data_IF_574438063045
#
_entry.id   IF_574438063045
#
_cell.length_a   1.000
_cell.length_b   1.000
_cell.length_c   1.000
_cell.angle_alpha   90.00
_cell.angle_beta   90.00
_cell.angle_gamma   90.00
#
_symmetry.space_group_name_H-M   'P 1'
#
loop_
_entity.id
_entity.type
_entity.pdbx_description
1 polymer ?
#
# COMPACT_ATOMS: atom_id res chain seq x y z
N UNK A 1 -18.27 0.50 16.12
CA UNK A 1 -17.47 0.50 17.98
C UNK A 1 -16.89 -1.37 17.60
N UNK A 2 -15.38 -1.24 17.41
CA UNK A 2 -14.55 -2.35 17.69
C UNK A 2 -14.58 -3.04 18.86
N UNK A 3 -14.83 -4.62 18.62
CA UNK A 3 -15.20 -5.37 19.65
C UNK A 3 -13.54 -5.99 20.14
N UNK A 4 -12.94 -5.32 20.97
CA UNK A 4 -11.57 -5.74 21.35
C UNK A 4 -11.75 -7.16 22.47
N UNK A 5 -12.84 -7.57 22.65
CA UNK A 5 -12.91 -9.74 23.00
C UNK A 5 -12.66 -10.46 21.68
N UNK A 6 -12.77 -9.76 20.76
CA UNK A 6 -12.45 -11.05 18.92
C UNK A 6 -11.28 -10.51 19.39
N UNK A 7 -10.09 -9.45 19.70
CA UNK A 7 -8.80 -9.50 19.02
C UNK A 7 -8.59 -10.47 19.58
N UNK A 8 -8.45 -10.79 20.94
CA UNK A 8 -7.95 -11.86 22.12
C UNK A 8 -8.34 -13.10 21.27
N UNK A 9 -9.64 -13.65 20.50
CA UNK A 9 -10.23 -14.81 20.16
C UNK A 9 -9.99 -15.26 18.83
N UNK A 10 -8.85 -16.39 18.73
CA UNK A 10 -8.23 -16.10 16.89
C UNK A 10 -9.57 -16.98 16.25
N UNK A 11 -10.00 -17.99 16.91
CA UNK A 11 -11.30 -18.68 16.15
C UNK A 11 -12.32 -17.43 15.83
N UNK A 12 -12.52 -16.14 16.50
CA UNK A 12 -13.50 -15.95 16.22
C UNK A 12 -13.14 -14.41 15.00
N UNK A 13 -11.62 -14.21 15.34
CA UNK A 13 -11.42 -13.24 14.22
C UNK A 13 -10.96 -14.18 12.51
N UNK A 14 -10.91 -15.97 12.66
CA UNK A 14 -10.92 -16.43 11.73
C UNK A 14 -11.92 -16.69 11.04
N UNK A 15 -13.36 -16.56 11.72
CA UNK A 15 -14.68 -16.55 11.20
C UNK A 15 -15.24 -15.41 10.91
N UNK A 16 -14.75 -14.15 11.40
CA UNK A 16 -15.28 -12.66 11.11
C UNK A 16 -14.42 -12.57 9.51
N UNK A 17 -13.44 -13.02 9.10
CA UNK A 17 -12.61 -12.77 8.01
C UNK A 17 -13.02 -13.45 6.87
N UNK A 18 -14.07 -12.81 6.69
CA UNK A 18 -14.76 -13.60 5.50
C UNK A 18 -14.21 -13.88 3.98
N UNK A 19 -12.77 -12.63 3.78
CA UNK A 19 -12.72 -12.23 2.63
C UNK A 19 -10.85 -12.87 3.05
N UNK A 20 -10.40 -13.68 3.42
CA UNK A 20 -8.96 -14.15 4.00
C UNK A 20 -8.08 -12.83 4.07
N UNK A 21 -8.23 -11.71 4.66
CA UNK A 21 -7.46 -10.66 4.39
C UNK A 21 -6.38 -11.16 5.52
N UNK A 22 -6.76 -11.00 6.61
CA UNK A 22 -5.44 -11.83 7.45
C UNK A 22 -4.78 -12.95 6.98
N UNK A 23 -4.99 -13.70 6.22
CA UNK A 23 -4.20 -15.10 5.26
C UNK A 23 -3.68 -14.18 4.25
N UNK A 24 -4.04 -13.27 3.29
CA UNK A 24 -3.47 -12.42 3.08
C UNK A 24 -2.41 -11.51 2.91
N UNK A 25 -2.59 -10.68 4.72
CA UNK A 25 -1.35 -10.43 4.87
C UNK A 25 -0.37 -11.23 5.36
N UNK A 26 -0.38 -12.55 5.71
CA UNK A 26 0.28 -13.39 6.17
C UNK A 26 0.91 -13.90 4.93
N UNK A 27 0.51 -13.85 4.18
CA UNK A 27 1.16 -14.72 2.81
C UNK A 27 2.04 -13.95 1.94
N UNK A 28 2.03 -12.60 2.23
CA UNK A 28 2.89 -11.98 1.74
C UNK A 28 4.42 -11.98 1.05
N UNK A 29 4.81 -12.69 1.98
CA UNK A 29 6.43 -13.32 2.14
C UNK A 29 6.40 -14.14 0.70
N UNK A 30 5.71 -15.05 1.00
CA UNK A 30 5.04 -16.01 0.02
C UNK A 30 4.97 -15.90 -1.28
N UNK A 31 4.21 -15.17 -1.44
CA UNK A 31 3.79 -13.67 -2.54
C UNK A 31 4.92 -13.61 -3.24
N UNK A 32 5.97 -12.58 -2.35
CA UNK A 32 6.87 -11.82 -2.99
C UNK A 32 8.04 -13.07 -3.54
N UNK A 33 8.38 -13.90 -3.09
CA UNK A 33 9.21 -15.31 -3.68
C UNK A 33 8.20 -15.75 -4.94
N UNK A 34 7.26 -15.91 -5.29
CA UNK A 34 6.22 -16.56 -5.72
C UNK A 34 6.40 -15.44 -7.12
N UNK A 35 5.86 -14.33 -7.26
CA UNK A 35 6.32 -13.31 -7.84
C UNK A 35 7.58 -13.20 -8.89
N UNK A 36 8.30 -13.05 -7.81
CA UNK A 36 10.19 -12.69 -8.44
C UNK A 36 10.26 -14.10 -9.30
N UNK A 37 9.87 -15.75 -8.90
CA UNK A 37 9.92 -17.01 -9.93
C UNK A 37 9.15 -16.44 -11.00
N UNK A 38 8.08 -16.31 -10.97
CA UNK A 38 7.17 -15.61 -12.18
C UNK A 38 7.86 -14.42 -13.08
N UNK A 39 8.33 -13.65 -12.50
CA UNK A 39 9.07 -12.86 -13.06
C UNK A 39 10.68 -13.15 -14.08
N UNK A 40 11.60 -14.30 -13.42
CA UNK A 40 12.37 -14.93 -13.79
C UNK A 40 11.48 -15.53 -14.88
N UNK A 41 10.99 -16.40 -15.00
CA UNK A 41 10.30 -17.56 -15.72
C UNK A 41 9.42 -16.70 -17.02
N UNK A 42 8.99 -15.45 -16.86
CA UNK A 42 8.81 -14.28 -17.95
C UNK A 42 10.12 -14.26 -18.46
N UNK A 43 11.39 -14.06 -18.22
CA UNK A 43 12.55 -13.74 -19.07
C UNK A 43 13.05 -12.10 -18.67
N UNK A 44 12.38 -11.68 -17.43
CA UNK A 44 12.97 -10.70 -16.70
C UNK A 44 14.71 -10.71 -16.81
N UNK A 45 15.39 -11.50 -16.40
CA UNK A 45 16.66 -11.75 -16.08
C UNK A 45 17.34 -11.86 -17.61
N UNK A 46 16.82 -12.29 -18.64
CA UNK A 46 17.45 -12.20 -20.10
C UNK A 46 16.74 -10.91 -20.90
N UNK A 47 16.24 -10.01 -20.30
CA UNK A 47 16.25 -8.35 -20.51
C UNK A 47 17.49 -8.08 -20.89
N UNK A 48 17.75 -7.23 -22.25
CA UNK A 48 18.92 -6.31 -22.83
C UNK A 48 18.14 -4.72 -22.71
N UNK A 49 18.05 -3.55 -21.79
CA UNK A 49 17.30 -2.93 -22.02
C UNK A 49 18.60 -1.49 -22.67
N UNK A 50 18.13 -0.57 -23.77
CA UNK A 50 19.00 0.26 -24.67
C UNK A 50 19.52 0.98 -23.38
N UNK A 51 18.71 1.02 -22.27
CA UNK A 51 19.06 2.07 -21.69
C UNK A 51 18.43 2.30 -20.70
N UNK A 52 17.92 3.32 -19.88
CA UNK A 52 16.88 3.92 -18.88
C UNK A 52 15.49 4.45 -19.51
N UNK A 53 14.75 4.19 -19.37
CA UNK A 53 13.56 4.72 -19.97
C UNK A 53 13.68 6.76 -19.67
N UNK A 54 13.05 7.02 -20.38
CA UNK A 54 12.90 8.47 -20.31
C UNK A 54 11.81 8.98 -19.23
N UNK A 55 10.88 8.31 -19.38
CA UNK A 55 9.56 8.32 -18.43
C UNK A 55 9.49 6.90 -18.42
N UNK A 56 8.29 6.53 -16.97
CA UNK A 56 7.52 5.49 -16.81
C UNK A 56 5.91 5.72 -16.70
N UNK A 57 5.07 5.38 -17.32
CA UNK A 57 3.79 5.29 -17.02
C UNK A 57 3.58 4.72 -16.65
N UNK A 58 2.25 4.48 -15.57
CA UNK A 58 1.93 3.56 -14.57
C UNK A 58 0.37 3.56 -14.68
N UNK A 59 -0.34 2.61 -15.08
CA UNK A 59 -1.88 2.48 -15.38
C UNK A 59 -2.75 1.09 -14.85
N UNK A 60 -3.44 1.58 -14.12
CA UNK A 60 -4.55 0.32 -13.52
C UNK A 60 -5.35 0.72 -12.50
N UNK A 61 -6.72 0.35 -12.35
CA UNK A 61 -7.52 0.33 -11.63
C UNK A 61 -7.52 0.07 -10.11
N UNK A 62 -7.88 1.26 -9.58
CA UNK A 62 -7.94 1.12 -7.66
C UNK A 62 -6.64 1.58 -7.03
N UNK A 63 -6.47 1.09 -5.85
CA UNK A 63 -5.67 1.34 -4.57
C UNK A 63 -4.60 0.60 -4.89
N UNK A 64 -4.63 -0.74 -5.50
CA UNK A 64 -3.09 -1.59 -5.18
C UNK A 64 -2.09 -0.65 -6.82
N UNK A 65 -3.06 -0.53 -7.61
CA UNK A 65 -2.21 0.19 -8.75
C UNK A 65 -1.51 1.60 -8.62
N UNK A 66 -2.26 2.08 -7.63
CA UNK A 66 -2.50 3.34 -7.09
C UNK A 66 -0.86 3.44 -6.48
N UNK A 67 -1.09 2.64 -5.15
CA UNK A 67 -0.16 2.81 -4.47
C UNK A 67 1.28 2.39 -4.91
N UNK A 68 0.87 1.57 -6.18
CA UNK A 68 2.64 0.40 -6.65
C UNK A 68 2.69 2.07 -6.96
N UNK A 69 2.45 2.72 -8.03
CA UNK A 69 2.77 3.45 -8.50
C UNK A 69 3.48 5.41 -8.01
N UNK A 70 2.78 4.95 -6.66
CA UNK A 70 3.54 5.95 -5.50
C UNK A 70 5.03 5.30 -4.74
N UNK A 71 4.80 3.80 -4.63
CA UNK A 71 6.02 3.67 -3.85
C UNK A 71 7.41 3.56 -5.45
N UNK A 72 6.76 2.61 -6.37
CA UNK A 72 7.95 3.08 -7.53
C UNK A 72 7.91 4.27 -7.95
N UNK A 73 7.59 5.55 -7.97
CA UNK A 73 7.85 6.82 -8.38
C UNK A 73 8.87 7.45 -7.29
N UNK A 74 8.82 6.61 -5.79
CA UNK A 74 9.31 6.98 -4.59
C UNK A 74 10.85 6.50 -4.68
N UNK A 75 10.86 5.37 -4.89
CA UNK A 75 12.16 4.62 -5.06
C UNK A 75 13.03 4.84 -6.13
N UNK A 76 12.33 5.09 -8.07
CA UNK A 76 12.95 5.69 -8.67
C UNK A 76 13.90 6.91 -8.43
N UNK A 77 13.27 7.57 -7.22
CA UNK A 77 14.15 8.76 -7.11
C UNK A 77 14.06 10.24 -8.21
N UNK A 78 15.40 10.90 -8.65
CA UNK A 78 15.51 11.44 -9.34
C UNK A 78 15.82 10.71 -10.89
N UNK A 79 15.88 9.51 -10.83
CA UNK A 79 16.30 8.54 -12.17
C UNK A 79 15.20 9.22 -13.47
N UNK A 80 14.31 8.80 -13.51
CA UNK A 80 13.41 8.66 -14.40
C UNK A 80 11.75 9.00 -13.78
N UNK A 81 11.23 10.03 -14.57
CA UNK A 81 9.73 10.69 -13.74
C UNK A 81 8.91 9.30 -13.70
N UNK A 82 8.31 8.73 -12.37
CA UNK A 82 7.31 7.93 -13.19
C UNK A 82 6.35 8.27 -12.87
N UNK A 83 4.91 8.63 -13.69
CA UNK A 83 3.80 8.86 -14.31
C UNK A 83 2.76 7.85 -13.74
N UNK A 84 1.46 8.34 -12.67
CA UNK A 84 0.69 7.52 -13.04
C UNK A 84 -0.30 8.14 -13.95
N UNK A 85 -0.90 7.03 -14.93
CA UNK A 85 -2.03 7.32 -15.79
C UNK A 85 -3.33 7.46 -14.74
N UNK A 86 -3.86 8.80 -14.37
CA UNK A 86 -4.97 8.44 -13.48
C UNK A 86 -6.00 8.45 -14.80
N UNK A 87 -6.97 7.40 -14.31
CA UNK A 87 -8.36 6.82 -15.74
C UNK A 87 -9.35 8.12 -15.08
N UNK A 88 -9.81 8.09 -16.55
CA UNK A 88 -11.65 8.78 -16.42
C UNK A 88 -12.06 7.54 -16.75
N UNK A 89 -13.25 8.44 -16.36
CA UNK A 89 -14.71 7.45 -17.12
C UNK A 89 -15.86 7.55 -16.21
N UNK A 90 -16.87 7.49 -16.32
CA UNK A 90 -18.19 7.53 -15.78
C UNK A 90 -18.74 6.64 -14.45
N UNK A 91 -17.89 5.56 -14.14
CA UNK A 91 -17.57 4.53 -13.21
C UNK A 91 -16.49 4.05 -12.12
N UNK A 92 -16.69 3.94 -10.89
CA UNK A 92 -15.00 2.77 -10.95
C UNK A 92 -15.88 1.61 -11.09
N UNK A 93 -15.80 1.04 -12.49
CA UNK A 93 -16.33 -0.28 -12.77
C UNK A 93 -15.69 -0.89 -14.32
N UNK A 94 -15.33 -2.19 -14.27
CA UNK A 94 -15.27 -2.17 -15.09
C UNK A 94 -15.70 -2.08 -16.60
N UNK A 95 -15.14 -1.77 -17.56
CA UNK A 95 -15.66 -1.52 -18.69
C UNK A 95 -15.93 0.10 -19.04
N UNK A 96 -16.38 0.49 -18.19
CA UNK A 96 -16.38 2.48 -17.76
C UNK A 96 -15.06 3.42 -17.38
N UNK A 97 -13.95 2.61 -17.04
CA UNK A 97 -12.49 3.59 -16.81
C UNK A 97 -11.63 3.50 -18.34
N UNK A 98 -11.21 4.82 -18.71
CA UNK A 98 -10.50 4.76 -19.83
C UNK A 98 -9.08 5.37 -19.34
N UNK A 99 -7.94 5.53 -20.31
CA UNK A 99 -6.29 5.14 -19.77
C UNK A 99 -5.98 5.57 -21.38
N UNK A 100 -5.59 7.00 -21.59
CA UNK A 100 -4.76 7.87 -22.32
C UNK A 100 -3.32 7.94 -22.33
N UNK A 101 -2.45 7.59 -23.07
CA UNK A 101 -1.26 7.73 -23.42
C UNK A 101 -0.81 9.33 -23.86
N UNK A 102 -0.58 10.14 -22.93
CA UNK A 102 0.08 11.64 -23.51
C UNK A 102 0.61 11.67 -24.31
N UNK A 103 0.55 12.44 -25.63
CA UNK A 103 0.63 12.90 -26.78
C UNK A 103 2.05 13.20 -26.75
N UNK A 104 3.17 12.90 -25.75
CA UNK A 104 4.81 12.83 -25.77
C UNK A 104 5.10 11.45 -25.80
N UNK A 105 4.16 11.10 -25.43
CA UNK A 105 4.98 9.26 -25.16
C UNK A 105 4.89 8.62 -26.09
N UNK A 106 6.71 7.56 -26.30
CA UNK A 106 6.58 7.19 -27.63
C UNK A 106 8.14 5.77 -27.34
N UNK A 107 8.80 6.24 -28.28
CA UNK A 107 9.88 4.94 -28.41
C UNK A 107 10.65 4.88 -27.48
N UNK A 108 10.65 5.83 -26.26
CA UNK A 108 12.01 5.52 -25.22
C UNK A 108 10.96 5.61 -24.11
N UNK A 109 9.83 6.01 -23.64
CA UNK A 109 9.04 5.67 -22.77
C UNK A 109 8.53 4.09 -22.49
N UNK A 110 8.34 4.00 -21.16
CA UNK A 110 8.08 2.49 -20.71
C UNK A 110 6.76 2.43 -20.02
N UNK A 111 5.82 2.02 -20.48
CA UNK A 111 4.36 1.63 -20.26
C UNK A 111 4.80 0.48 -19.40
N UNK A 112 3.67 0.89 -18.06
CA UNK A 112 3.44 -0.29 -17.02
C UNK A 112 2.18 -0.57 -17.07
N UNK A 113 1.43 -1.57 -17.14
CA UNK A 113 0.00 -1.74 -16.90
C UNK A 113 0.17 -2.80 -15.60
N UNK A 114 -0.59 -2.77 -14.00
CA UNK A 114 -0.70 -3.18 -13.38
C UNK A 114 -1.97 -3.42 -12.98
N UNK A 115 -2.56 -4.53 -12.25
CA UNK A 115 -4.29 -4.84 -12.80
C UNK A 115 -4.38 -5.91 -12.05
N UNK A 116 -5.08 -6.28 -10.72
CA UNK A 116 -5.77 -7.53 -10.30
C UNK A 116 -6.38 -8.93 -11.29
N UNK A 117 -7.15 -7.79 -12.33
CA UNK A 117 -8.10 -8.31 -12.75
C UNK A 117 -7.65 -8.60 -14.38
N UNK A 118 -6.89 -7.90 -15.02
CA UNK A 118 -6.66 -7.80 -16.15
C UNK A 118 -8.25 -8.06 -17.88
N UNK A 119 -8.93 -7.64 -17.14
CA UNK A 119 -10.70 -7.98 -18.07
C UNK A 119 -10.98 -6.76 -18.60
N UNK A 120 -10.42 -5.11 -18.02
CA UNK A 120 -10.92 -4.10 -17.99
C UNK A 120 -10.43 -3.36 -19.74
N UNK A 121 -10.74 -3.57 -21.12
CA UNK A 121 -10.83 -2.99 -22.56
C UNK A 121 -9.62 -2.21 -22.47
N UNK A 122 -10.15 -0.86 -21.71
CA UNK A 122 -9.27 0.25 -21.79
C UNK A 122 -7.96 0.33 -21.23
N UNK A 123 -7.57 -0.68 -21.03
CA UNK A 123 -6.11 -1.51 -20.60
C UNK A 123 -5.37 -1.87 -21.62
N UNK A 124 -6.05 -2.73 -22.36
CA UNK A 124 -5.68 -3.62 -23.76
C UNK A 124 -5.40 -2.59 -24.73
N UNK A 125 -7.02 -1.50 -25.12
CA UNK A 125 -6.37 -0.51 -25.71
C UNK A 125 -5.68 0.44 -25.37
N UNK A 126 -4.95 0.75 -24.59
CA UNK A 126 -3.18 1.64 -23.88
C UNK A 126 -1.81 0.57 -24.27
N UNK A 127 -2.27 -0.73 -24.61
CA UNK A 127 -1.26 -1.63 -25.18
C UNK A 127 -1.34 -1.45 -26.49
N UNK A 128 -2.67 -1.33 -27.14
CA UNK A 128 -2.13 -1.05 -28.53
C UNK A 128 -1.68 0.64 -28.93
N UNK A 129 -2.53 1.05 -28.01
CA UNK A 129 -1.56 2.59 -28.19
C UNK A 129 -0.25 2.39 -28.38
N UNK A 130 0.56 2.07 -27.32
CA UNK A 130 1.52 1.88 -26.87
C UNK A 130 2.50 1.17 -28.02
N UNK A 131 1.84 0.18 -28.40
CA UNK A 131 2.58 -0.34 -29.69
C UNK A 131 2.36 0.75 -31.18
N UNK A 132 1.87 1.12 -31.41
CA UNK A 132 1.15 2.40 -32.80
C UNK A 132 2.51 3.51 -32.26
N UNK A 133 2.92 3.70 -30.81
CA UNK A 133 3.52 4.48 -30.69
C UNK A 133 5.10 4.36 -30.73
N UNK A 134 5.30 3.02 -30.72
CA UNK A 134 6.65 2.29 -30.09
C UNK A 134 7.19 2.31 -28.71
N UNK A 135 6.26 2.72 -28.01
CA UNK A 135 6.50 3.02 -26.79
C UNK A 135 6.58 1.21 -26.11
N UNK A 136 7.65 0.66 -25.35
CA UNK A 136 7.46 -0.35 -24.77
C UNK A 136 6.55 -0.61 -23.83
N UNK A 137 5.91 -1.82 -23.60
CA UNK A 137 4.81 -1.92 -22.59
C UNK A 137 4.89 -3.52 -21.89
N UNK A 138 5.04 -3.12 -20.42
CA UNK A 138 5.18 -4.41 -19.82
C UNK A 138 3.89 -4.53 -19.05
N UNK A 139 3.28 -5.84 -18.73
CA UNK A 139 2.15 -5.88 -17.70
C UNK A 139 2.10 -6.55 -16.89
N UNK A 140 1.73 -6.49 -15.67
CA UNK A 140 1.57 -7.48 -14.30
C UNK A 140 0.08 -7.31 -14.21
N UNK A 141 -0.51 -8.64 -14.25
CA UNK A 141 -2.30 -9.43 -14.50
C UNK A 141 -1.93 -10.99 -14.24
N UNK A 142 -3.31 -11.45 -13.69
CA UNK A 142 -3.40 -12.67 -13.99
C UNK A 142 -3.24 -13.18 -15.41
N UNK A 143 -3.05 -14.29 -15.51
CA UNK A 143 -2.70 -15.07 -16.89
C UNK A 143 -4.28 -15.32 -17.47
N UNK A 144 -4.28 -15.61 -18.54
CA UNK A 144 -5.35 -15.78 -19.52
C UNK A 144 -6.14 -14.56 -19.14
N UNK A 145 -5.87 -13.84 -19.46
CA UNK A 145 -6.95 -12.07 -19.48
C UNK A 145 -7.19 -11.99 -20.69
N UNK A 146 -7.60 -10.84 -21.25
CA UNK A 146 -7.79 -10.31 -22.16
C UNK A 146 -6.63 -9.36 -22.31
N UNK A 147 -6.11 -8.48 -21.35
CA UNK A 147 -4.67 -7.81 -21.06
C UNK A 147 -3.68 -8.73 -21.63
N UNK A 148 -3.48 -9.69 -21.19
CA UNK A 148 -2.39 -11.33 -21.64
C UNK A 148 -2.17 -11.07 -23.18
N UNK A 149 -3.19 -11.28 -23.85
CA UNK A 149 -3.41 -11.45 -25.35
C UNK A 149 -3.05 -9.69 -26.15
N UNK A 150 -3.85 -8.94 -25.45
CA UNK A 150 -3.03 -7.35 -26.30
C UNK A 150 -1.72 -7.12 -25.76
N UNK A 151 -1.15 -7.77 -25.06
CA UNK A 151 -0.07 -7.20 -24.55
C UNK A 151 1.21 -7.95 -25.25
N UNK A 152 0.51 -9.29 -25.81
CA UNK A 152 1.11 -10.27 -26.88
C UNK A 152 1.44 -10.02 -28.08
N UNK A 153 0.04 -9.56 -28.89
CA UNK A 153 0.07 -8.61 -29.70
C UNK A 153 0.50 -7.68 -29.95
N UNK A 154 0.81 -6.51 -29.12
CA UNK A 154 1.44 -5.86 -28.88
C UNK A 154 3.28 -5.59 -28.85
N UNK A 155 3.69 -6.84 -28.87
CA UNK A 155 5.32 -7.72 -29.01
C UNK A 155 5.53 -6.79 -27.69
N UNK A 156 4.92 -6.73 -26.14
CA UNK A 156 5.17 -6.29 -24.78
C UNK A 156 5.41 -7.87 -24.12
N UNK A 157 5.94 -7.30 -22.76
CA UNK A 157 6.04 -7.77 -22.01
C UNK A 157 5.05 -8.59 -21.22
N UNK A 158 5.17 -9.98 -20.68
CA UNK A 158 4.05 -10.22 -19.71
C UNK A 158 4.54 -10.81 -18.40
N UNK A 159 4.33 -10.41 -17.59
CA UNK A 159 4.68 -10.74 -16.10
C UNK A 159 3.11 -11.42 -15.23
N UNK A 160 2.87 -12.67 -15.35
CA UNK A 160 2.33 -13.15 -14.52
C UNK A 160 1.97 -12.70 -12.63
N UNK A 161 1.38 -12.40 -12.71
CA UNK A 161 0.64 -12.23 -11.05
C UNK A 161 0.81 -13.15 -10.33
N UNK A 162 1.28 -13.31 -9.33
CA UNK A 162 1.06 -14.03 -7.83
C UNK A 162 0.04 -14.32 -7.35
N UNK A 163 -1.05 -15.15 -7.38
CA UNK A 163 -2.24 -15.41 -7.43
C UNK A 163 -2.30 -16.71 -6.04
N UNK A 164 -2.45 -16.53 -4.98
CA UNK A 164 -2.57 -17.31 -4.27
C UNK A 164 -3.47 -18.89 -4.71
N UNK A 165 -3.25 -20.10 -4.47
CA UNK A 165 -4.07 -21.08 -5.45
C UNK A 165 -6.07 -21.30 -5.23
N UNK A 166 -6.00 -20.96 -3.72
CA UNK A 166 -6.75 -20.41 -3.20
C UNK A 166 -7.97 -19.09 -3.12
N UNK A 167 -7.10 -18.05 -3.94
CA UNK A 167 -7.81 -17.08 -4.09
C UNK A 167 -9.34 -16.98 -5.01
N UNK A 168 -10.33 -17.02 -3.92
CA UNK A 168 -11.68 -17.41 -4.38
C UNK A 168 -11.92 -16.27 -5.75
N UNK A 169 -13.21 -16.95 -6.79
CA UNK A 169 -13.48 -16.17 -7.28
C UNK A 169 -14.06 -14.53 -7.10
N UNK A 170 -14.39 -14.77 -6.03
CA UNK A 170 -14.48 -12.79 -5.67
C UNK A 170 -13.99 -12.06 -5.79
N UNK A 171 -13.50 -11.46 -6.32
CA UNK A 171 -13.19 -9.73 -6.58
C UNK A 171 -12.39 -8.92 -4.89
N UNK A 172 -11.07 -9.55 -5.10
CA UNK A 172 -10.17 -8.86 -3.54
C UNK A 172 -10.41 -7.19 -3.64
N UNK A 173 -10.92 -7.01 -2.40
CA UNK A 173 -10.64 -5.18 -2.37
C UNK A 173 -9.35 -4.89 -2.97
N UNK A 174 -9.62 -3.68 -3.53
CA UNK A 174 -8.10 -2.74 -4.19
C UNK A 174 -7.12 -2.84 -3.29
N UNK A 175 -7.54 -2.34 -2.07
CA UNK A 175 -6.14 -2.13 -1.18
C UNK A 175 -6.10 -3.57 0.29
N UNK A 176 -6.68 -5.12 -0.32
CA UNK A 176 -6.09 -6.12 -0.01
C UNK A 176 -4.61 -6.52 0.36
N UNK A 177 -4.42 -6.58 0.97
CA UNK A 177 -2.75 -6.72 1.19
C UNK A 177 -1.82 -7.97 0.60
N UNK A 178 -2.63 -8.72 0.08
CA UNK A 178 -2.19 -9.74 -1.17
C UNK A 178 -1.72 -9.02 -2.31
N UNK A 179 -2.83 -7.64 -3.00
CA UNK A 179 -2.86 -7.79 -4.07
C UNK A 179 -1.68 -6.73 -4.84
N UNK A 180 -1.33 -6.32 -3.06
CA UNK A 180 -0.01 -5.14 -3.51
C UNK A 180 0.93 -6.26 -4.26
N UNK A 181 1.63 -6.93 -3.00
CA UNK A 181 2.81 -7.17 -3.17
C UNK A 181 2.69 -8.40 -4.99
N UNK A 182 1.95 -8.85 -5.26
CA UNK A 182 1.47 -9.52 -6.52
C UNK A 182 1.77 -8.30 -7.65
N UNK A 183 1.23 -7.90 -7.42
CA UNK A 183 1.39 -6.16 -8.58
C UNK A 183 3.11 -5.74 -8.19
N UNK A 184 3.56 -5.17 -7.64
CA UNK A 184 4.83 -4.37 -6.70
C UNK A 184 6.06 -5.14 -7.43
N UNK A 185 6.11 -6.89 -6.45
CA UNK A 185 7.23 -7.01 -6.84
C UNK A 185 7.50 -7.48 -8.14
N UNK A 186 7.24 -7.82 -9.19
CA UNK A 186 7.70 -8.33 -10.80
C UNK A 186 7.69 -6.71 -10.90
N UNK A 187 7.45 -5.97 -10.41
CA UNK A 187 7.65 -4.60 -11.24
C UNK A 187 9.11 -3.97 -10.47
N UNK A 188 9.09 -3.72 -9.19
CA UNK A 188 10.75 -3.69 -8.63
C UNK A 188 11.75 -5.09 -9.55
N UNK A 189 11.58 -6.08 -9.85
CA UNK A 189 12.54 -6.74 -10.78
C UNK A 189 12.54 -6.27 -11.61
N UNK A 190 11.47 -5.82 -12.59
CA UNK A 190 11.69 -5.14 -13.91
C UNK A 190 12.53 -4.16 -13.88
N UNK A 191 12.19 -3.01 -12.63
CA UNK A 191 12.93 -1.69 -12.57
C UNK A 191 14.24 -1.70 -12.65
N UNK A 192 14.65 -2.78 -11.25
CA UNK A 192 15.83 -3.24 -10.95
C UNK A 192 17.06 -3.49 -12.29
N UNK A 193 16.14 -4.33 -12.99
CA UNK A 193 17.21 -4.60 -14.57
C UNK A 193 16.98 -3.56 -15.72
N UNK A 194 15.72 -3.09 -15.65
CA UNK A 194 16.26 -1.93 -16.57
C UNK A 194 16.94 -0.43 -15.49
N UNK A 195 17.57 -0.93 -14.67
CA UNK A 195 18.39 0.08 -14.04
C UNK A 195 17.68 1.49 -13.70
N UNK A 196 17.00 1.54 -12.70
CA UNK A 196 15.79 2.59 -12.55
C UNK A 196 15.56 3.02 -11.09
N UNK A 197 15.89 1.51 -10.34
CA UNK A 197 16.00 1.60 -8.67
C UNK A 197 17.04 0.43 -8.69
N UNK A 198 17.21 -0.03 -7.55
CA UNK A 198 17.83 -1.23 -6.67
C UNK A 198 16.98 -2.14 -6.22
N UNK A 199 16.44 -3.32 -6.63
CA UNK A 199 16.31 -4.45 -5.72
C UNK A 199 16.52 -5.43 -6.82
N UNK A 200 18.24 -6.34 -6.14
CA UNK A 200 18.59 -7.47 -6.86
C UNK A 200 17.92 -8.49 -6.13
N UNK A 201 18.01 -9.52 -7.00
CA UNK A 201 17.07 -10.78 -6.52
C UNK A 201 17.16 -11.43 -5.09
N UNK A 202 18.48 -10.98 -4.23
CA UNK A 202 18.88 -10.68 -2.84
C UNK A 202 17.87 -9.87 -2.07
N UNK A 203 17.67 -8.68 -2.27
CA UNK A 203 17.08 -7.91 -1.83
C UNK A 203 15.50 -8.17 -1.53
N UNK A 204 14.93 -8.72 -2.82
CA UNK A 204 13.57 -9.13 -2.62
C UNK A 204 13.61 -10.03 -2.10
N UNK A 205 14.65 -11.11 -1.90
CA UNK A 205 14.17 -12.24 -0.73
C UNK A 205 14.34 -11.94 0.51
N UNK A 206 15.28 -10.67 1.07
CA UNK A 206 15.09 -10.47 2.44
C UNK A 206 13.94 -9.48 2.64
N UNK A 207 13.02 -9.04 1.99
CA UNK A 207 12.06 -8.39 1.58
C UNK A 207 10.61 -9.44 2.33
N UNK A 208 11.12 -10.87 1.53
CA UNK A 208 9.80 -12.05 2.03
C UNK A 208 10.10 -12.45 3.45
N UNK A 209 11.47 -12.54 3.54
CA UNK A 209 12.20 -12.61 4.58
C UNK A 209 11.25 -11.77 5.41
N UNK A 210 11.66 -10.59 5.81
CA UNK A 210 11.04 -9.48 7.00
C UNK A 210 9.50 -9.44 6.74
N UNK A 211 8.79 -9.74 5.42
CA UNK A 211 7.18 -9.75 5.68
C UNK A 211 7.04 -11.04 6.50
N UNK A 212 7.46 -12.52 5.93
CA UNK A 212 7.25 -13.70 6.89
C UNK A 212 7.37 -13.56 8.65
N UNK A 213 8.45 -12.90 8.67
CA UNK A 213 9.11 -12.37 10.58
C UNK A 213 7.70 -11.17 10.65
N UNK A 214 7.54 -10.22 10.37
CA UNK A 214 6.29 -9.52 10.70
C UNK A 214 5.21 -10.20 10.96
N UNK A 215 4.63 -11.05 9.58
CA UNK A 215 3.37 -12.24 10.02
C UNK A 215 3.42 -13.00 11.51
N UNK A 216 4.41 -13.51 11.55
CA UNK A 216 4.73 -14.11 12.71
C UNK A 216 4.24 -13.27 14.17
N UNK A 217 4.72 -11.99 13.91
CA UNK A 217 4.64 -11.08 15.18
C UNK A 217 3.34 -10.78 14.91
N UNK A 218 2.20 -10.10 13.88
CA UNK A 218 1.16 -10.01 13.98
C UNK A 218 0.23 -10.57 13.37
N UNK A 219 0.76 -12.36 13.88
CA UNK A 219 -0.52 -13.32 13.69
C UNK A 219 -1.51 -13.05 14.36
N UNK A 220 -3.01 -13.57 13.90
CA UNK A 220 -4.07 -13.49 14.64
C UNK A 220 -3.75 -14.50 15.89
N UNK A 221 -2.79 -15.42 16.12
CA UNK A 221 -2.58 -16.26 17.66
C UNK A 221 -1.99 -15.89 18.39
N UNK A 222 -0.96 -14.44 17.50
CA UNK A 222 -0.56 -13.70 18.83
C UNK A 222 -1.70 -12.57 19.65
N UNK A 223 -0.93 -12.79 20.91
CA UNK A 223 -2.07 -12.12 22.23
C UNK A 223 -1.48 -10.13 22.01
N UNK A 224 -3.15 -9.94 21.84
CA UNK A 224 -3.05 -8.37 21.39
C UNK A 224 -1.91 -7.53 22.01
N UNK A 225 -1.69 -7.44 23.52
CA UNK A 225 -0.30 -6.95 24.43
C UNK A 225 0.86 -7.23 23.67
N UNK A 226 1.19 -8.27 22.94
CA UNK A 226 2.57 -8.46 22.02
C UNK A 226 2.04 -8.13 20.62
N UNK A 227 0.96 -7.91 20.33
CA UNK A 227 1.12 -7.77 18.30
C UNK A 227 0.93 -6.62 18.63
N UNK A 228 1.89 -5.88 17.23
CA UNK A 228 1.83 -4.04 17.34
C UNK A 228 0.84 -4.12 16.61
N UNK A 229 -0.05 -4.83 15.72
CA UNK A 229 -1.18 -4.23 14.72
C UNK A 229 -2.83 -4.45 15.08
N UNK A 230 -2.40 -5.40 16.51
CA UNK A 230 -3.96 -5.49 16.67
C UNK A 230 -3.92 -4.40 18.14
N UNK A 231 -2.99 -3.96 18.69
CA UNK A 231 -2.54 -2.84 19.35
C UNK A 231 -3.12 -1.68 18.72
N UNK A 232 -2.45 -1.52 17.59
CA UNK A 232 -2.82 -0.12 16.54
C UNK A 232 -4.13 -0.13 15.88
N UNK A 233 -4.79 -1.11 15.37
CA UNK A 233 -6.13 -1.52 15.84
C UNK A 233 -6.90 -0.74 16.91
N UNK A 234 -6.90 -1.34 17.84
CA UNK A 234 -7.55 -1.46 18.81
C UNK A 234 -7.56 0.53 19.38
N UNK A 235 -6.24 1.06 19.16
CA UNK A 235 -6.01 2.53 19.34
C UNK A 235 -6.40 3.82 18.18
N UNK A 236 -7.00 2.96 17.21
CA UNK A 236 -7.49 3.42 16.20
C UNK A 236 -9.18 3.13 16.07
N UNK A 237 -9.46 2.53 16.80
CA UNK A 237 -11.27 2.29 16.93
C UNK A 237 -11.68 3.45 16.97
N UNK A 238 -11.76 4.32 17.75
CA UNK A 238 -12.62 5.25 18.09
C UNK A 238 -12.13 6.65 17.81
N UNK A 239 -10.55 6.65 17.14
CA UNK A 239 -10.34 7.92 16.81
C UNK A 239 -9.92 8.41 14.90
N UNK A 240 -9.65 9.56 14.48
CA UNK A 240 -9.01 9.72 13.88
C UNK A 240 -7.74 10.24 13.35
N UNK A 241 -7.59 8.96 12.66
CA UNK A 241 -5.89 8.88 12.36
C UNK A 241 -5.11 9.72 11.59
N UNK A 242 -4.03 10.73 12.38
CA UNK A 242 -3.35 12.01 11.76
C UNK A 242 -2.11 11.28 11.63
N UNK A 243 -1.83 10.33 10.16
CA UNK A 243 -0.69 9.79 9.41
C UNK A 243 0.45 10.93 9.14
N UNK A 244 1.14 11.21 10.20
CA UNK A 244 2.52 11.66 9.78
C UNK A 244 3.40 10.62 9.48
N UNK A 245 4.35 11.06 8.28
CA UNK A 245 4.91 10.03 7.84
C UNK A 245 6.34 10.89 7.46
N UNK A 246 7.98 10.20 8.29
CA UNK A 246 8.83 11.09 7.79
C UNK A 246 9.61 9.60 7.42
N UNK A 247 10.75 10.26 6.43
CA UNK A 247 11.40 9.47 5.35
C UNK A 247 11.38 9.07 4.46
N UNK A 248 11.73 8.24 2.97
CA UNK A 248 11.80 8.10 1.60
C UNK A 248 10.56 7.34 1.42
N UNK A 249 10.49 6.13 2.44
CA UNK A 249 9.74 5.23 1.89
C UNK A 249 8.40 5.33 2.97
N UNK A 250 8.50 6.45 3.99
CA UNK A 250 7.07 6.59 4.84
C UNK A 250 5.98 7.12 4.12
N UNK A 251 5.98 7.57 3.71
CA UNK A 251 5.39 8.82 3.05
C UNK A 251 3.87 7.75 1.62
N UNK A 252 4.55 7.18 1.09
CA UNK A 252 3.93 6.20 0.44
C UNK A 252 3.05 5.22 1.36
N UNK A 253 3.99 4.97 1.98
CA UNK A 253 3.02 4.02 3.05
C UNK A 253 1.66 4.06 3.89
N UNK A 254 2.12 5.65 4.42
CA UNK A 254 0.89 6.30 5.21
C UNK A 254 0.00 6.33 4.08
N UNK A 255 -0.10 7.21 3.22
CA UNK A 255 -1.22 7.31 2.04
C UNK A 255 -1.77 5.81 1.74
N UNK A 256 -0.92 5.11 1.34
CA UNK A 256 -1.40 3.72 1.52
C UNK A 256 -2.20 2.80 2.65
N UNK A 257 -1.69 3.33 3.85
CA UNK A 257 -2.28 3.13 5.43
C UNK A 257 -3.91 3.59 5.11
N UNK A 258 -3.77 4.83 4.97
CA UNK A 258 -5.07 5.47 4.88
C UNK A 258 -5.73 4.65 3.50
N UNK A 259 -5.58 4.36 2.84
CA UNK A 259 -6.56 3.67 1.34
C UNK A 259 -7.27 2.61 2.20
N UNK A 260 -6.50 1.97 3.14
CA UNK A 260 -6.40 0.72 3.60
C UNK A 260 -7.57 0.59 4.41
N UNK A 261 -6.92 2.19 5.81
CA UNK A 261 -8.54 2.11 6.78
C UNK A 261 -9.97 2.91 6.05
N UNK A 262 -9.56 3.13 5.21
CA UNK A 262 -10.78 3.56 4.42
C UNK A 262 -11.77 2.34 3.81
N UNK A 263 -11.27 2.03 2.84
CA UNK A 263 -11.75 0.63 1.60
C UNK A 263 -11.89 -0.23 2.89
N UNK A 264 -11.42 -0.73 3.50
CA UNK A 264 -11.56 -2.08 4.41
C UNK A 264 -12.30 -1.57 5.89
N UNK A 265 -12.11 -0.89 6.55
CA UNK A 265 -12.17 -0.71 7.92
C UNK A 265 -13.46 0.30 7.79
N UNK A 266 -13.50 1.28 6.52
CA UNK A 266 -14.71 2.88 6.15
C UNK A 266 -14.24 3.64 7.57
N UNK A 267 -12.59 3.62 8.25
CA UNK A 267 -11.99 4.66 8.96
C UNK A 267 -11.40 5.53 8.26
N UNK A 268 -11.75 7.08 8.49
CA UNK A 268 -11.17 8.22 7.62
C UNK A 268 -9.95 8.45 8.03
N UNK A 269 -8.72 8.96 7.50
CA UNK A 269 -7.63 9.23 7.96
C UNK A 269 -6.70 10.43 7.10
N UNK A 270 -6.12 11.47 7.61
CA UNK A 270 -5.53 12.02 7.27
C UNK A 270 -3.92 11.89 6.98
N UNK A 271 -3.51 12.28 5.94
CA UNK A 271 -1.80 12.04 5.98
C UNK A 271 -1.30 13.20 5.44
N UNK A 272 0.18 13.51 5.85
CA UNK A 272 0.47 14.45 6.34
C UNK A 272 2.57 13.70 6.25
N UNK A 273 3.26 14.22 5.34
CA UNK A 273 4.83 14.41 5.55
C UNK A 273 5.30 15.77 6.21
N UNK A 274 6.37 14.75 7.03
CA UNK A 274 7.27 15.71 7.85
C UNK A 274 7.97 16.57 7.08
N UNK A 275 8.41 17.66 7.91
CA UNK A 275 8.30 18.23 8.68
C UNK A 275 6.76 19.65 8.57
N UNK A 276 6.17 19.42 7.19
CA UNK A 276 5.01 20.39 6.66
C UNK A 276 3.66 19.74 7.56
N UNK A 277 3.53 18.57 8.01
CA UNK A 277 2.37 17.65 8.45
C UNK A 277 2.53 18.56 10.45
N UNK A 278 3.24 19.11 10.78
CA UNK A 278 3.44 20.10 11.89
C UNK A 278 2.49 21.62 11.84
N UNK A 279 2.60 22.02 10.47
CA UNK A 279 1.55 23.08 10.17
C UNK A 279 0.61 23.06 9.43
N UNK A 280 0.38 21.99 9.14
CA UNK A 280 -0.84 21.30 8.56
C UNK A 280 -1.82 20.95 8.65
N UNK A 281 -1.32 20.11 10.25
CA UNK A 281 -2.45 19.85 11.09
C UNK A 281 -2.65 20.33 12.41
N UNK A 282 -1.81 21.50 12.31
CA UNK A 282 -2.19 22.04 13.59
C UNK A 282 -3.36 22.33 14.24
N UNK A 283 -3.74 23.05 13.46
CA UNK A 283 -5.77 23.26 13.70
C UNK A 283 -6.42 22.08 13.87
N UNK A 284 -6.08 20.71 13.51
CA UNK A 284 -6.50 19.42 13.72
C UNK A 284 -6.71 19.57 15.54
N UNK A 285 -5.05 19.58 15.83
CA UNK A 285 -5.00 19.07 17.29
C UNK A 285 -5.40 20.35 17.91
N UNK A 286 -5.76 21.43 17.82
CA UNK A 286 -6.28 22.58 18.22
C UNK A 286 -7.74 23.10 18.63
N UNK A 287 -8.07 21.72 17.55
CA UNK A 287 -9.72 22.39 17.37
C UNK A 287 -10.62 21.02 17.91
N UNK A 288 -12.02 20.89 17.69
CA UNK A 288 -13.24 19.90 18.14
C UNK A 288 -12.42 18.19 18.00
N UNK A 289 -10.97 18.37 17.17
CA UNK A 289 -10.76 16.86 17.61
C UNK A 289 -9.44 16.53 18.78
N UNK A 290 -9.11 17.62 19.23
CA UNK A 290 -8.57 17.95 20.65
C UNK A 290 -9.12 17.07 21.64
N UNK A 291 -7.81 16.42 22.31
CA UNK A 291 -8.55 15.47 23.53
C UNK A 291 -9.59 16.07 24.18
N UNK A 292 -8.97 17.43 24.74
CA UNK A 292 -9.23 18.63 25.56
C UNK A 292 -10.33 19.21 24.84
N UNK A 293 -11.25 19.01 23.88
CA UNK A 293 -12.13 20.01 22.85
C UNK A 293 -13.78 20.41 23.81
N UNK A 294 -13.70 19.29 24.89
CA UNK A 294 -14.92 19.19 25.45
C UNK A 294 -14.43 18.99 27.21
N UNK A 295 -14.91 20.26 27.97
CA UNK A 295 -13.62 19.98 29.49
C UNK A 295 -15.24 19.29 30.06
N UNK A 296 -16.63 19.66 30.05
CA UNK A 296 -17.26 18.73 30.41
C UNK A 296 -17.26 16.99 30.21
N UNK A 297 -16.89 16.90 29.21
CA UNK A 297 -15.92 15.75 29.00
C UNK A 297 -16.24 14.52 29.89
N UNK A 298 -15.35 14.76 30.91
CA UNK A 298 -14.96 13.61 31.92
C UNK A 298 -16.18 13.39 32.73
N UNK A 299 -16.68 14.34 33.02
CA UNK A 299 -17.79 14.08 34.12
C UNK A 299 -19.61 14.00 33.39
N UNK A 300 -19.41 13.86 31.87
CA UNK A 300 -20.65 13.03 30.92
C UNK A 300 -20.60 11.65 31.20
N UNK A 301 -21.97 11.47 31.34
CA UNK A 301 -22.87 9.96 31.24
C UNK A 301 -23.04 9.42 30.12
N UNK A 302 -21.56 8.72 29.44
CA UNK A 302 -21.88 8.61 27.60
C UNK A 302 -22.80 7.38 27.62
N UNK A 303 -23.82 7.23 28.51
CA UNK A 303 -24.33 5.58 27.95
C UNK A 303 -25.05 5.73 27.01
N UNK A 304 -25.92 6.82 26.44
CA UNK A 304 -26.51 6.97 24.72
C UNK A 304 -25.49 8.13 24.12
N UNK A 305 -24.82 8.51 24.11
CA UNK A 305 -24.49 9.24 23.11
C UNK A 305 -22.52 8.71 22.23
N UNK A 306 -22.94 8.96 21.24
CA UNK A 306 -21.88 8.32 20.11
C UNK A 306 -20.65 8.58 20.64
N UNK A 307 -19.50 8.38 20.90
CA UNK A 307 -18.04 8.44 21.15
C UNK A 307 -17.58 9.63 20.49
N UNK A 308 -17.19 10.62 20.78
CA UNK A 308 -16.46 11.93 20.25
C UNK A 308 -15.38 11.27 19.53
N UNK A 309 -14.99 11.55 18.26
CA UNK A 309 -13.70 11.67 17.62
C UNK A 309 -12.84 12.44 17.80
N UNK A 310 -11.65 11.67 18.35
CA UNK A 310 -10.61 12.19 18.96
C UNK A 310 -9.52 12.50 17.70
N UNK A 311 -8.57 13.09 17.38
CA UNK A 311 -7.19 13.00 17.13
C UNK A 311 -6.09 12.08 17.83
N UNK A 312 -5.78 10.87 16.65
CA UNK A 312 -4.33 10.46 17.64
C UNK A 312 -3.70 10.31 16.40
N UNK A 313 -2.44 10.20 16.85
CA UNK A 313 -0.75 10.65 15.71
C UNK A 313 -0.63 9.21 15.27
N UNK A 314 -0.55 9.17 14.15
CA UNK A 314 0.68 7.61 13.89
C UNK A 314 1.90 8.27 13.03
N UNK A 315 2.67 8.16 13.75
CA UNK A 315 3.94 8.56 13.03
C UNK A 315 4.81 7.61 12.55
N UNK A 316 4.56 7.08 11.12
CA UNK A 316 5.35 5.91 10.63
C UNK A 316 6.48 6.66 10.14
N UNK A 317 7.79 6.05 10.45
CA UNK A 317 9.29 6.38 10.32
C UNK A 317 9.33 5.64 9.18
N UNK A 318 10.90 5.70 8.25
CA UNK A 318 12.05 5.29 8.01
C UNK A 318 13.31 5.55 8.53
N UNK A 319 13.98 5.11 8.59
CA UNK A 319 15.60 6.13 9.41
C UNK A 319 16.05 6.82 8.05
N UNK A 320 16.07 8.35 8.02
CA UNK A 320 15.87 8.82 7.68
C UNK A 320 17.85 9.06 7.12
N UNK A 321 18.10 9.22 6.21
CA UNK A 321 19.19 9.45 4.82
C UNK A 321 20.20 10.00 5.93
N UNK A 322 19.41 11.14 5.85
CA UNK A 322 19.92 12.88 6.72
C UNK A 322 19.98 12.33 8.83
N UNK A 323 20.74 13.40 9.13
CA UNK A 323 20.66 13.56 10.58
C UNK A 323 19.34 14.71 10.77
N UNK A 324 18.92 14.86 10.07
CA UNK A 324 17.79 15.90 10.24
C UNK A 324 15.89 15.44 10.20
N UNK A 325 15.89 15.46 11.52
CA UNK A 325 14.23 14.80 11.14
C UNK A 325 13.37 15.83 12.10
N UNK A 326 12.54 15.75 12.03
CA UNK A 326 11.41 16.62 12.49
C UNK A 326 10.13 15.86 13.41
N UNK A 327 10.86 14.81 13.96
CA UNK A 327 10.39 13.43 14.75
C UNK A 327 9.76 14.20 16.57
N UNK A 328 11.41 14.90 16.88
CA UNK A 328 11.00 15.07 18.46
C UNK A 328 10.25 16.73 18.23
N UNK A 329 10.44 17.27 16.88
CA UNK A 329 9.24 18.58 17.09
C UNK A 329 7.52 17.96 16.86
N UNK A 330 7.62 16.63 16.23
CA UNK A 330 6.12 16.30 16.10
C UNK A 330 5.90 15.80 17.38
N UNK A 331 6.42 15.15 18.18
CA UNK A 331 6.26 14.44 19.82
C UNK A 331 6.08 15.67 20.14
N UNK A 332 6.76 16.90 20.26
CA UNK A 332 6.27 17.80 20.90
C UNK A 332 5.11 18.86 21.23
N UNK A 333 4.73 18.68 19.54
CA UNK A 333 3.60 19.03 18.80
C UNK A 333 2.11 18.41 19.58
N UNK A 334 2.84 17.12 19.80
CA UNK A 334 1.34 15.76 19.89
C UNK A 334 1.00 16.17 21.71
N UNK A 335 2.54 16.26 22.00
CA UNK A 335 1.85 16.05 23.47
C UNK A 335 1.83 17.77 24.04
N UNK A 336 2.14 18.71 23.31
CA UNK A 336 1.40 20.12 23.66
C UNK A 336 -0.39 20.35 23.49
N UNK A 337 -0.71 19.58 22.72
CA UNK A 337 -2.16 19.51 22.61
C UNK A 337 -2.74 18.21 23.41
N UNK A 338 -2.08 17.39 24.17
CA UNK A 338 -2.37 16.19 24.58
C UNK A 338 -2.60 15.15 23.72
N UNK A 339 -2.79 14.97 22.75
CA UNK A 339 -2.74 14.41 21.70
C UNK A 339 -2.16 12.79 21.68
N UNK A 340 -2.67 12.19 21.65
CA UNK A 340 -1.80 10.73 21.65
C UNK A 340 -1.05 10.08 20.78
N UNK A 341 0.01 9.72 20.48
CA UNK A 341 0.93 9.36 19.24
C UNK A 341 1.42 7.30 19.58
N UNK A 342 1.13 7.18 18.24
CA UNK A 342 1.62 5.59 17.73
C UNK A 342 2.67 5.54 16.97
N UNK A 343 3.83 4.81 17.50
CA UNK A 343 4.91 5.28 16.49
C UNK A 343 5.35 4.05 15.83
N UNK A 344 5.67 3.78 15.05
CA UNK A 344 6.37 2.68 14.31
C UNK A 344 7.59 3.05 12.98
N UNK A 345 8.69 2.47 14.53
CA UNK A 345 9.69 2.54 13.38
C UNK A 345 10.29 0.97 13.09
N UNK A 346 10.77 0.79 11.72
CA UNK A 346 11.08 -0.21 11.15
C UNK A 346 12.36 -1.16 12.16
N UNK A 347 12.87 -2.23 12.37
CA UNK A 347 14.69 -2.52 12.51
C UNK A 347 14.94 -2.19 11.58
N UNK A 348 16.63 -2.41 11.75
CA UNK A 348 17.38 -2.28 10.87
C UNK A 348 17.47 -3.12 9.69
N UNK A 349 17.23 -2.47 8.17
CA UNK A 349 17.41 -2.90 7.17
C UNK A 349 17.90 -2.26 6.05
N UNK A 350 17.76 -2.59 4.73
CA UNK A 350 17.68 -1.71 3.49
C UNK A 350 16.63 -1.40 3.48
N UNK A 351 16.34 -0.21 2.42
CA UNK A 351 15.33 0.58 1.92
C UNK A 351 14.07 0.05 2.26
N UNK A 352 14.18 -1.36 1.26
CA UNK A 352 12.87 -2.14 0.79
C UNK A 352 12.19 -3.28 1.78
N UNK A 353 13.18 -3.54 2.87
CA UNK A 353 13.10 -4.01 3.87
C UNK A 353 12.62 -3.04 4.63
N UNK A 354 12.45 -1.79 5.41
CA UNK A 354 11.91 -0.70 6.20
C UNK A 354 10.61 -0.78 5.51
N UNK A 355 10.61 -0.61 4.54
CA UNK A 355 9.21 0.01 3.47
C UNK A 355 8.50 -1.11 3.85
N UNK A 356 8.55 -2.73 3.59
CA UNK A 356 7.92 -3.98 3.96
C UNK A 356 7.25 -3.83 4.78
N UNK A 357 7.97 -3.92 6.04
CA UNK A 357 7.67 -3.81 7.46
C UNK A 357 6.54 -2.87 7.65
N UNK A 358 6.72 -1.37 7.15
CA UNK A 358 5.91 -0.59 7.57
C UNK A 358 4.76 -1.20 6.87
N UNK A 359 4.47 -1.57 5.80
CA UNK A 359 2.96 -1.78 4.78
C UNK A 359 2.55 -2.94 5.64
N UNK A 360 3.45 -4.02 6.05
CA UNK A 360 3.22 -5.16 6.59
C UNK A 360 2.33 -5.27 7.81
N UNK A 361 2.68 -4.12 8.97
CA UNK A 361 2.48 -3.81 10.13
C UNK A 361 1.00 -3.00 10.35
N UNK A 362 1.03 -1.50 9.45
CA UNK A 362 0.02 -1.27 8.98
C UNK A 362 -1.07 -1.74 8.17
N UNK A 363 -1.08 -2.67 7.22
CA UNK A 363 -1.96 -3.84 6.70
C UNK A 363 -2.56 -4.98 7.81
N UNK A 364 -2.03 -5.20 8.54
CA UNK A 364 -2.59 -6.08 9.56
C UNK A 364 -3.32 -5.12 10.59
N UNK A 365 -2.95 -3.99 10.59
CA UNK A 365 -3.67 -3.49 11.55
C UNK A 365 -5.02 -2.64 11.16
N UNK A 366 -5.10 -2.22 9.99
CA UNK A 366 -6.56 -2.05 8.93
C UNK A 366 -7.07 -3.80 8.90
N UNK A 367 -6.58 -4.26 8.59
CA UNK A 367 -7.26 -5.38 8.52
C UNK A 367 -8.12 -6.30 9.78
N UNK A 368 -7.23 -5.99 10.96
CA UNK A 368 -8.03 -6.05 12.15
C UNK A 368 -9.36 -5.48 12.72
N UNK A 369 -8.59 -3.87 12.16
CA UNK A 369 -9.75 -3.24 12.12
C UNK A 369 -11.06 -3.54 11.40
N UNK A 370 -10.43 -3.65 10.55
CA UNK A 370 -11.76 -3.81 9.49
C UNK A 370 -12.64 -5.31 10.07
N UNK A 371 -11.83 -6.38 10.70
CA UNK A 371 -12.47 -7.80 11.09
C UNK A 371 -13.63 -7.19 12.48
N UNK A 372 -12.81 -6.35 12.92
CA UNK A 372 -13.17 -6.42 14.22
C UNK A 372 -14.31 -5.35 14.18
N UNK A 373 -14.59 -4.68 13.75
CA UNK A 373 -15.68 -3.53 13.46
C UNK A 373 -17.26 -3.61 12.95
N UNK A 374 -16.65 -5.19 12.32
CA UNK A 374 -18.43 -5.69 11.51
C UNK A 374 -19.29 -6.76 11.96
N UNK A 375 -18.53 -6.92 13.37
CA UNK A 375 -19.74 -7.92 14.01
C UNK A 375 -20.59 -6.97 14.65
#
# INVERSE_FOLDING_TARGET
>A
MLDESLLDTPEALAEADRRALLRGAAEAGARVRTAVRHAAEAGINGLKPDGRPRAVLIAGPGAAATHASDLLGTLAGAGSPVIRLAPTGVAPAAGALRWELPGWAGSVDLLLIATPDGTEPSLSHLADQAYRRGCTVVAVAPTRTPLAEAVAGAHGLFLPMATAPYDQDEPLAASAPGVLWALLTPLLALLDRVGLLSAPPEALEKVADRLDHIAERCGPAIATYSNPAKTLAAELADALPLVWTEGTSAGPAGRRFAAALAELAGVPAVVAELPEALAAHSALLAGPLAAGADPEDFFRDRVEEPPALHARVVLLRDRPISSLTAAPAARDLALSHDTPISELEPEEGDELETLAELIAITDFAAVYLAVASRS
#
